data_IF_402516505743
#
_entry.id   IF_402516505743
#
_cell.length_a   1.000
_cell.length_b   1.000
_cell.length_c   1.000
_cell.angle_alpha   90.00
_cell.angle_beta   90.00
_cell.angle_gamma   90.00
#
_symmetry.space_group_name_H-M   'P 1'
#
loop_
_entity.id
_entity.type
_entity.pdbx_description
1 polymer ?
#
# COMPACT_ATOMS: atom_id res chain seq x y z
N UNK A 1 0.00 -2.21 -3.26
CA UNK A 1 1.34 -1.94 -2.28
C UNK A 1 2.16 -0.92 -3.39
N UNK A 2 2.31 0.04 -2.89
CA UNK A 2 3.61 1.07 -3.83
C UNK A 2 5.27 1.01 -2.91
N UNK A 3 6.31 0.65 -3.55
CA UNK A 3 7.36 0.72 -3.04
C UNK A 3 8.32 2.07 -3.44
N UNK A 4 8.56 2.58 -2.45
CA UNK A 4 8.95 3.91 -2.86
C UNK A 4 10.30 3.64 -2.28
N UNK A 5 11.48 4.37 -3.63
CA UNK A 5 12.71 3.94 -3.80
C UNK A 5 13.70 5.28 -3.92
N UNK A 6 14.30 5.66 -2.88
CA UNK A 6 15.06 7.03 -3.38
C UNK A 6 16.41 6.60 -2.85
N UNK A 7 17.05 6.48 -4.15
CA UNK A 7 18.49 6.67 -4.70
C UNK A 7 19.16 7.59 -4.09
N UNK A 8 20.19 7.18 -3.31
CA UNK A 8 21.45 7.93 -3.00
C UNK A 8 21.46 9.51 -3.70
N UNK A 9 21.51 10.56 -3.68
CA UNK A 9 21.53 11.99 -4.19
C UNK A 9 20.72 11.78 -5.31
N UNK A 10 19.19 10.80 -5.25
CA UNK A 10 18.40 11.11 -6.24
C UNK A 10 17.05 11.53 -5.96
N UNK A 11 15.90 12.07 -6.88
CA UNK A 11 15.03 11.95 -6.55
C UNK A 11 14.03 10.60 -6.14
N UNK A 12 13.12 10.42 -5.50
CA UNK A 12 11.87 10.01 -5.01
C UNK A 12 11.25 9.19 -6.28
N UNK A 13 11.72 7.93 -6.29
CA UNK A 13 10.88 7.01 -7.15
C UNK A 13 9.93 5.98 -6.23
N UNK A 14 8.76 5.82 -7.12
CA UNK A 14 7.40 5.47 -6.93
C UNK A 14 6.92 4.13 -7.94
N UNK A 15 6.72 2.77 -7.42
CA UNK A 15 6.78 1.89 -7.71
C UNK A 15 5.22 0.88 -7.72
N UNK A 16 4.63 0.70 -8.30
CA UNK A 16 3.01 -0.13 -8.28
C UNK A 16 3.73 -1.60 -8.20
N UNK A 17 3.68 -2.12 -7.22
CA UNK A 17 4.02 -3.49 -7.87
C UNK A 17 3.19 -4.49 -8.44
N UNK A 18 1.70 -3.90 -8.60
CA UNK A 18 0.87 -4.45 -8.89
C UNK A 18 0.82 -4.16 -10.56
N UNK A 19 1.58 -3.47 -11.13
CA UNK A 19 2.15 -3.01 -12.51
C UNK A 19 3.19 -3.79 -13.05
N UNK A 20 3.85 -5.02 -11.90
CA UNK A 20 4.88 -6.04 -12.69
C UNK A 20 3.86 -7.16 -13.49
N UNK A 21 4.73 -7.28 -14.76
CA UNK A 21 3.84 -8.46 -15.38
C UNK A 21 4.19 -9.93 -14.27
N UNK A 22 3.18 -10.59 -14.86
CA UNK A 22 3.62 -12.44 -14.69
C UNK A 22 4.71 -12.65 -14.60
N UNK A 23 5.86 -12.59 -15.93
CA UNK A 23 7.03 -13.02 -16.36
C UNK A 23 8.55 -12.20 -15.47
N UNK A 24 7.68 -10.51 -14.72
CA UNK A 24 8.97 -10.02 -14.03
C UNK A 24 8.58 -10.43 -12.90
N UNK A 25 7.40 -10.64 -11.79
CA UNK A 25 7.21 -11.06 -10.92
C UNK A 25 7.72 -12.54 -10.99
N UNK A 26 7.68 -13.42 -11.46
CA UNK A 26 8.69 -14.92 -11.91
C UNK A 26 10.24 -14.48 -11.53
N UNK A 27 10.84 -13.37 -12.07
CA UNK A 27 11.71 -13.36 -12.43
C UNK A 27 12.80 -12.68 -10.92
N UNK A 28 11.43 -11.67 -10.55
CA UNK A 28 11.93 -10.90 -9.12
C UNK A 28 11.74 -11.80 -8.01
N UNK A 29 11.05 -12.95 -8.29
CA UNK A 29 10.87 -14.01 -7.38
C UNK A 29 12.20 -15.10 -6.94
N UNK A 30 12.60 -15.09 -8.33
CA UNK A 30 13.48 -16.16 -8.54
C UNK A 30 14.73 -15.65 -8.54
N UNK A 31 15.25 -14.27 -8.45
CA UNK A 31 16.22 -13.75 -7.90
C UNK A 31 16.79 -13.82 -6.36
N UNK A 32 15.51 -13.71 -5.80
CA UNK A 32 15.88 -14.00 -4.06
C UNK A 32 15.49 -15.50 -3.67
N UNK A 33 15.37 -16.36 -5.04
CA UNK A 33 15.14 -17.63 -4.52
C UNK A 33 13.78 -18.54 -4.28
N UNK A 34 12.92 -17.02 -3.84
CA UNK A 34 11.36 -17.53 -3.43
C UNK A 34 9.65 -17.38 -4.79
N UNK A 35 8.93 -18.14 -4.02
CA UNK A 35 7.87 -18.22 -4.90
C UNK A 35 6.74 -17.11 -4.90
N UNK A 36 6.08 -15.93 -6.37
CA UNK A 36 5.77 -14.86 -6.10
C UNK A 36 4.73 -14.67 -4.61
N UNK A 37 4.04 -15.76 -4.22
CA UNK A 37 3.41 -15.40 -3.06
C UNK A 37 3.94 -15.24 -1.97
N UNK A 38 5.35 -15.41 -1.55
CA UNK A 38 6.01 -15.30 -0.57
C UNK A 38 6.58 -14.19 -0.38
N UNK A 39 6.92 -13.53 -1.51
CA UNK A 39 7.22 -12.28 -2.38
C UNK A 39 6.47 -10.87 -1.24
N UNK A 40 5.21 -11.63 -1.89
CA UNK A 40 4.20 -10.67 -1.45
C UNK A 40 3.94 -10.46 -0.09
N UNK A 41 4.16 -11.81 0.59
CA UNK A 41 3.67 -11.54 2.28
C UNK A 41 5.08 -10.82 2.59
N UNK A 42 6.00 -10.95 1.93
CA UNK A 42 7.50 -10.48 2.70
C UNK A 42 7.39 -8.65 2.62
N UNK A 43 6.75 -8.33 1.23
CA UNK A 43 6.80 -6.82 1.15
C UNK A 43 5.64 -6.27 2.01
N UNK A 44 4.95 -6.66 2.63
CA UNK A 44 3.79 -6.33 3.90
C UNK A 44 4.77 -6.30 5.22
N UNK A 45 5.61 -6.96 4.89
CA UNK A 45 6.64 -6.79 6.33
C UNK A 45 7.73 -6.24 6.12
N UNK A 46 8.18 -4.78 4.93
CA UNK A 46 9.02 -4.08 4.39
C UNK A 46 10.50 -5.20 4.10
N UNK A 47 10.39 -6.04 4.16
CA UNK A 47 11.45 -6.73 3.74
C UNK A 47 12.27 -6.35 2.84
N UNK A 48 13.76 -6.07 3.02
CA UNK A 48 14.61 -5.41 1.72
C UNK A 48 14.95 -6.12 0.73
N UNK A 49 14.91 -7.66 0.53
CA UNK A 49 15.40 -8.19 -0.15
C UNK A 49 14.05 -8.39 -1.37
N UNK A 50 12.89 -8.44 -0.59
CA UNK A 50 11.41 -8.61 -1.77
C UNK A 50 11.40 -7.12 -2.26
N UNK A 51 11.52 -6.22 -1.72
CA UNK A 51 11.17 -4.79 -2.12
C UNK A 51 12.78 -4.87 -3.39
N UNK A 52 14.00 -5.03 -2.81
CA UNK A 52 14.76 -5.01 -3.77
C UNK A 52 14.52 -5.40 -5.48
N UNK A 53 13.99 -7.01 -5.50
CA UNK A 53 13.85 -7.75 -6.18
C UNK A 53 13.04 -6.92 -7.13
N UNK A 54 11.85 -6.20 -6.81
CA UNK A 54 10.57 -5.84 -7.15
C UNK A 54 10.91 -4.54 -7.67
N UNK A 55 11.72 -3.83 -7.41
CA UNK A 55 12.48 -2.28 -7.31
C UNK A 55 13.48 -2.41 -8.92
N UNK A 56 14.56 -3.41 -9.12
CA UNK A 56 15.28 -4.08 -9.86
C UNK A 56 14.40 -4.28 -10.96
N UNK A 57 13.28 -5.16 -10.88
CA UNK A 57 12.66 -5.42 -12.18
C UNK A 57 11.99 -4.33 -13.27
N UNK A 58 11.59 -3.48 -12.25
CA UNK A 58 11.04 -1.88 -12.37
C UNK A 58 12.53 -1.36 -13.43
N UNK A 59 13.62 -1.28 -12.65
CA UNK A 59 14.66 -0.58 -13.45
C UNK A 59 15.45 -1.08 -14.92
N UNK A 60 15.36 -2.82 -14.63
CA UNK A 60 15.61 -3.37 -15.47
C UNK A 60 14.71 -3.02 -16.85
N UNK A 61 13.54 -2.68 -17.05
CA UNK A 61 12.95 -2.09 -17.76
C UNK A 61 13.46 -0.96 -18.95
N UNK A 62 14.13 -0.37 -18.08
CA UNK A 62 14.58 1.09 -18.60
C UNK A 62 16.30 0.60 -18.81
N UNK A 63 16.72 0.11 -18.18
CA UNK A 63 18.49 -0.11 -18.12
C UNK A 63 18.45 -1.70 -18.50
N UNK A 64 18.58 -2.06 -19.92
CA UNK A 64 18.91 -3.04 -20.39
C UNK A 64 20.20 -3.83 -20.16
N UNK A 65 20.21 -4.57 -19.15
CA UNK A 65 21.53 -5.47 -18.97
C UNK A 65 21.62 -5.68 -17.06
N UNK A 66 20.51 -4.49 -16.77
CA UNK A 66 20.67 -4.34 -15.30
C UNK A 66 20.71 -6.21 -14.78
N UNK A 67 22.17 -6.32 -14.15
CA UNK A 67 21.79 -7.28 -13.11
C UNK A 67 21.34 -7.70 -11.65
N UNK A 68 20.84 -8.27 -10.98
CA UNK A 68 20.25 -8.08 -9.78
C UNK A 68 21.23 -7.91 -8.60
N UNK A 69 22.05 -8.65 -9.08
CA UNK A 69 23.39 -8.41 -7.99
C UNK A 69 24.29 -7.12 -8.13
N UNK A 70 24.52 -6.60 -9.16
CA UNK A 70 24.74 -5.00 -9.55
C UNK A 70 23.66 -3.69 -8.77
N UNK A 71 22.64 -4.32 -8.84
CA UNK A 71 21.26 -3.14 -7.86
C UNK A 71 21.51 -3.23 -6.63
N UNK A 72 21.96 -2.66 -5.84
CA UNK A 72 21.84 -2.82 -4.62
C UNK A 72 22.19 -1.60 -3.55
N UNK A 73 20.71 -1.14 -3.56
CA UNK A 73 20.50 0.41 -2.90
C UNK A 73 20.79 -0.08 -1.30
N UNK A 74 21.17 1.07 -0.33
CA UNK A 74 20.95 1.10 1.06
C UNK A 74 19.53 0.13 1.44
N UNK A 75 19.27 -0.17 2.63
CA UNK A 75 18.45 -0.98 3.32
C UNK A 75 17.75 0.37 3.51
N UNK A 76 17.80 1.23 4.36
CA UNK A 76 16.75 2.75 4.14
C UNK A 76 16.62 3.47 3.19
N UNK A 77 16.98 3.06 2.04
CA UNK A 77 16.35 3.62 0.31
C UNK A 77 15.17 3.32 0.05
N UNK A 78 14.38 2.23 0.84
CA UNK A 78 12.98 1.33 0.58
C UNK A 78 12.56 1.64 1.44
N UNK A 79 11.24 2.02 1.42
CA UNK A 79 9.96 1.91 2.24
C UNK A 79 8.66 0.98 0.86
N UNK A 80 8.02 0.35 1.65
CA UNK A 80 6.44 0.31 1.27
C UNK A 80 5.69 1.16 2.07
N UNK A 81 4.37 1.46 1.33
CA UNK A 81 3.50 2.42 1.24
C UNK A 81 2.14 1.84 0.83
N UNK A 82 1.21 2.03 2.06
CA UNK A 82 -0.04 1.49 1.34
C UNK A 82 -0.79 2.23 0.27
N UNK A 83 -1.13 1.59 -1.04
CA UNK A 83 -1.93 1.97 -1.67
C UNK A 83 -3.76 2.40 -1.64
N UNK A 84 -4.67 3.51 -2.52
CA UNK A 84 -5.63 3.56 -1.58
C UNK A 84 -6.58 2.44 -1.40
N UNK A 85 -6.42 0.93 -2.16
CA UNK A 85 -7.04 -0.26 -1.61
C UNK A 85 -7.00 -0.90 -0.65
N UNK A 86 -5.88 -0.72 -0.49
CA UNK A 86 -5.15 -1.61 1.07
C UNK A 86 -5.27 -0.42 2.05
N UNK A 87 -5.70 0.70 1.89
CA UNK A 87 -5.93 1.97 3.06
C UNK A 87 -7.49 1.61 2.97
N UNK A 88 -8.26 1.64 2.27
CA UNK A 88 -9.77 1.53 2.20
C UNK A 88 -10.03 -0.55 2.94
N UNK A 89 -9.11 -1.51 2.90
CA UNK A 89 -9.53 -2.62 3.22
C UNK A 89 -9.22 -2.57 4.82
N UNK A 90 -7.87 -2.11 5.03
CA UNK A 90 -7.16 -1.64 6.45
C UNK A 90 -8.88 -1.03 7.77
N UNK A 91 -9.01 0.18 7.08
CA UNK A 91 -10.12 1.06 7.31
C UNK A 91 -11.01 0.04 8.01
N UNK A 92 -11.60 -0.64 6.71
CA UNK A 92 -12.39 -1.43 7.35
C UNK A 92 -12.84 -2.32 7.94
N UNK A 93 -11.29 -2.84 8.55
CA UNK A 93 -11.13 -4.37 9.20
C UNK A 93 -10.84 -3.44 10.68
N UNK A 94 -10.15 -1.74 10.92
CA UNK A 94 -10.18 -1.35 11.82
C UNK A 94 -11.50 -1.11 12.19
N UNK A 95 -12.44 -0.48 11.67
CA UNK A 95 -13.47 -0.62 11.93
C UNK A 95 -14.36 -1.83 12.33
N UNK A 96 -14.23 -2.76 12.39
CA UNK A 96 -14.79 -4.33 12.42
C UNK A 96 -14.29 -4.84 13.77
N UNK A 97 -13.00 -4.46 14.21
CA UNK A 97 -12.47 -4.38 15.19
C UNK A 97 -12.64 -4.19 16.65
N UNK A 98 -12.87 -4.57 17.48
CA UNK A 98 -13.38 -3.97 18.72
C UNK A 98 -12.02 -3.01 19.82
N UNK A 99 -12.37 -1.98 20.04
CA UNK A 99 -11.01 -1.22 20.58
C UNK A 99 -11.47 -2.00 21.63
N UNK A 100 -9.89 -2.00 21.80
CA UNK A 100 -9.41 -2.53 23.82
C UNK A 100 -9.16 -1.60 24.72
N UNK A 101 -8.75 -0.57 24.09
CA UNK A 101 -8.54 0.67 25.06
C UNK A 101 -8.71 2.04 24.17
N UNK A 102 -9.27 2.76 24.87
CA UNK A 102 -9.98 3.87 24.06
C UNK A 102 -8.79 4.88 23.27
N UNK A 103 -9.51 4.95 22.35
CA UNK A 103 -7.97 5.91 21.12
C UNK A 103 -7.00 4.98 20.37
N UNK A 104 -7.03 3.75 20.74
CA UNK A 104 -6.40 2.35 20.00
C UNK A 104 -6.51 2.52 18.10
N UNK A 105 -7.80 2.57 18.08
CA UNK A 105 -8.00 2.56 16.88
C UNK A 105 -8.12 4.09 16.20
N UNK A 106 -8.14 4.95 16.69
CA UNK A 106 -7.83 6.55 16.22
C UNK A 106 -6.45 6.56 15.73
N UNK A 107 -5.40 5.87 17.11
CA UNK A 107 -4.14 5.59 16.44
C UNK A 107 -3.71 4.60 15.45
N UNK A 108 -4.11 3.43 15.12
CA UNK A 108 -4.17 2.84 14.07
C UNK A 108 -4.67 4.01 12.66
N UNK A 109 -5.38 4.83 12.93
CA UNK A 109 -5.87 4.93 11.61
C UNK A 109 -5.01 6.25 11.67
N UNK A 110 -4.10 6.75 12.31
CA UNK A 110 -3.03 8.08 12.10
C UNK A 110 -1.97 7.21 11.62
N UNK A 111 -1.55 6.27 11.93
CA UNK A 111 -0.43 5.18 11.89
C UNK A 111 -0.94 5.03 9.86
N UNK A 112 -1.97 4.54 9.51
CA UNK A 112 -2.72 4.12 8.46
C UNK A 112 -2.39 5.41 7.38
N UNK A 113 -2.64 6.52 7.86
CA UNK A 113 -2.77 7.67 6.56
C UNK A 113 -1.40 7.83 6.57
N UNK A 114 -0.04 7.78 7.57
CA UNK A 114 1.10 8.39 7.72
C UNK A 114 1.44 7.20 6.53
N UNK A 115 1.38 6.06 6.84
CA UNK A 115 2.20 4.84 5.91
C UNK A 115 1.50 4.79 4.78
N UNK A 116 0.59 5.54 4.23
CA UNK A 116 -0.33 5.39 3.00
C UNK A 116 0.97 6.19 1.52
N UNK A 117 0.65 5.45 0.63
CA UNK A 117 1.58 6.35 -1.01
C UNK A 117 0.50 8.09 -0.75
N UNK A 118 -0.58 7.96 -0.63
CA UNK A 118 -0.86 9.29 -0.81
C UNK A 118 -1.91 9.62 0.67
N UNK A 119 -1.37 10.38 1.48
CA UNK A 119 -1.93 10.55 2.88
C UNK A 119 -3.30 11.39 2.94
N UNK A 120 -3.10 12.36 1.44
CA UNK A 120 -4.56 13.08 1.81
C UNK A 120 -5.80 12.23 1.33
N UNK A 121 -5.59 11.42 0.07
CA UNK A 121 -6.98 10.40 -0.08
C UNK A 121 -7.01 9.62 0.75
N UNK A 122 -6.29 9.15 1.90
CA UNK A 122 -6.10 8.26 2.50
C UNK A 122 -7.27 8.67 3.79
N UNK A 123 -6.87 10.10 4.14
CA UNK A 123 -7.46 10.84 4.79
C UNK A 123 -9.10 11.17 4.76
N UNK A 124 -9.23 11.37 3.50
CA UNK A 124 -10.83 11.85 2.60
C UNK A 124 -11.81 10.37 2.77
N UNK A 125 -10.51 9.43 2.51
CA UNK A 125 -11.49 8.23 2.75
C UNK A 125 -12.05 7.91 4.42
N UNK A 126 -11.31 8.25 5.30
CA UNK A 126 -11.51 7.66 6.63
C UNK A 126 -12.52 8.69 6.64
N UNK A 127 -12.89 10.26 6.57
CA UNK A 127 -14.34 11.28 6.27
C UNK A 127 -15.26 10.86 5.97
N UNK A 128 -14.99 10.07 4.56
CA UNK A 128 -15.95 9.26 4.19
C UNK A 128 -16.43 8.18 4.98
N UNK A 129 -15.69 7.38 5.55
CA UNK A 129 -16.38 5.70 6.21
C UNK A 129 -15.99 6.12 7.73
N UNK A 130 -15.63 6.95 8.04
CA UNK A 130 -15.74 7.11 9.83
C UNK A 130 -16.13 7.91 10.05
N UNK A 131 -17.07 7.83 11.66
CA UNK A 131 -18.27 9.48 12.25
C UNK A 131 -17.42 10.18 12.78
N UNK A 132 -17.94 10.66 13.42
CA UNK A 132 -16.72 11.90 15.09
C UNK A 132 -16.79 10.78 16.18
N UNK A 133 -17.43 9.74 16.01
CA UNK A 133 -17.25 9.11 17.53
C UNK A 133 -16.08 7.97 16.93
N UNK A 134 -15.60 8.31 16.05
CA UNK A 134 -14.28 6.63 15.57
C UNK A 134 -15.00 5.57 15.04
N UNK A 135 -16.57 5.64 14.94
CA UNK A 135 -17.42 4.37 14.45
C UNK A 135 -17.33 4.46 13.13
N UNK A 136 -17.97 3.49 12.37
CA UNK A 136 -18.17 2.77 10.96
C UNK A 136 -19.63 4.08 10.81
N UNK A 137 -19.00 5.44 10.05
CA UNK A 137 -20.30 6.21 9.04
C UNK A 137 -21.32 5.27 8.45
N UNK A 138 -23.08 5.84 9.31
CA UNK A 138 -23.92 5.32 8.61
C UNK A 138 -24.04 5.31 7.54
N UNK A 139 -24.57 4.51 5.86
CA UNK A 139 -24.82 5.12 4.83
C UNK A 139 -25.83 5.46 4.65
N UNK A 140 -25.52 7.08 4.34
CA UNK A 140 -27.19 7.72 3.92
C UNK A 140 -27.82 7.05 3.45
N UNK A 141 -29.16 7.05 3.95
CA UNK A 141 -30.52 6.47 3.52
C UNK A 141 -30.74 7.20 2.22
N UNK A 142 -30.95 6.07 1.12
CA UNK A 142 -31.58 6.43 -0.18
C UNK A 142 -32.99 7.40 0.07
N UNK A 143 -32.35 8.29 -0.32
CA UNK A 143 -33.75 9.56 -0.05
C UNK A 143 -35.22 9.10 -0.60
N UNK A 144 -36.16 8.99 -0.34
CA UNK A 144 -37.22 8.18 -0.70
C UNK A 144 -38.11 9.03 -1.99
N UNK A 145 -37.72 8.52 -3.08
CA UNK A 145 -38.52 9.00 -4.32
C UNK A 145 -39.84 9.09 -4.19
N UNK A 146 -40.58 9.98 -4.14
CA UNK A 146 -41.89 10.60 -3.34
C UNK A 146 -42.53 10.17 -4.87
N UNK A 147 -43.61 9.24 -4.66
CA UNK A 147 -44.67 8.87 -5.77
C UNK A 147 -44.99 10.24 -6.50
N UNK A 148 -44.91 10.40 -7.51
CA UNK A 148 -45.78 11.68 -8.74
C UNK A 148 -47.34 10.90 -8.68
N UNK A 149 -48.08 11.54 -7.63
CA UNK A 149 -49.48 11.12 -7.95
C UNK A 149 -50.07 11.58 -9.26
N UNK A 150 -50.92 10.27 -10.13
CA UNK A 150 -51.57 11.18 -11.03
C UNK A 150 -53.12 11.24 -10.24
#
# INVERSE_FOLDING_TARGET
MIIVYTPEGGPEERYDVRQLRTSEATRAAGAIGLRWAQVKALLAEDDPDAMRACVWQFKAREQTGLRFGSFDPGVEDMVTRWDRREAEQLIAEGLKTPEEKPGERAEFFRVLVRNSADPAGTEALLAEMVDEDGGPKAAADPSPTSPTSD
#
